data_IF_418705219485
#
_entry.id   IF_418705219485
#
_cell.length_a   1.000
_cell.length_b   1.000
_cell.length_c   1.000
_cell.angle_alpha   90.00
_cell.angle_beta   90.00
_cell.angle_gamma   90.00
#
_symmetry.space_group_name_H-M   'P 1'
#
loop_
_entity.id
_entity.type
_entity.pdbx_description
1 polymer ?
#
# COMPACT_ATOMS: atom_id res chain seq x y z
N UNK A 1 -4.96 -19.87 -0.89
CA UNK A 1 -3.93 -19.15 -0.01
C UNK A 1 -5.02 -18.59 0.98
N UNK A 2 -4.64 -18.79 2.09
CA UNK A 2 -5.73 -18.10 3.44
C UNK A 2 -5.70 -16.39 3.25
N UNK A 3 -6.90 -15.86 3.94
CA UNK A 3 -6.59 -14.36 3.86
C UNK A 3 -5.95 -14.20 4.82
N UNK A 4 -5.48 -14.27 5.92
CA UNK A 4 -4.68 -13.89 6.35
C UNK A 4 -2.87 -13.70 5.72
N UNK A 5 -2.54 -14.71 5.07
CA UNK A 5 -1.56 -14.84 4.20
C UNK A 5 -1.84 -13.85 3.13
N UNK A 6 -2.65 -13.82 2.30
CA UNK A 6 -3.24 -12.24 1.37
C UNK A 6 -2.55 -10.97 1.74
N UNK A 7 -3.88 -10.86 3.32
CA UNK A 7 -3.46 -9.58 4.03
C UNK A 7 -1.84 -9.40 4.42
N UNK A 8 -1.31 -10.05 5.09
CA UNK A 8 0.24 -9.82 5.41
C UNK A 8 1.44 -9.91 4.25
N UNK A 9 0.60 -10.15 2.76
CA UNK A 9 1.38 -9.91 1.70
C UNK A 9 1.55 -8.54 0.98
N UNK A 10 -0.24 -8.44 1.41
CA UNK A 10 -0.22 -6.89 1.12
C UNK A 10 0.37 -6.15 2.01
N UNK A 11 0.12 -5.66 3.26
CA UNK A 11 1.03 -4.66 3.91
C UNK A 11 2.39 -5.03 3.65
N UNK A 12 2.86 -6.18 3.82
CA UNK A 12 4.57 -6.08 3.59
C UNK A 12 4.78 -5.29 2.35
N UNK A 13 4.29 -5.55 1.22
CA UNK A 13 4.51 -4.94 0.19
C UNK A 13 3.98 -3.13 0.43
N UNK A 14 3.06 -2.98 1.56
CA UNK A 14 2.36 -1.62 0.96
C UNK A 14 3.72 -0.88 2.15
N UNK A 15 4.55 -1.74 2.80
CA UNK A 15 5.32 -1.16 3.97
C UNK A 15 7.01 -1.13 3.60
N UNK A 16 6.80 -1.49 1.96
CA UNK A 16 8.42 -1.38 1.56
C UNK A 16 8.25 -0.18 0.63
N UNK A 17 7.37 0.44 0.14
CA UNK A 17 7.42 1.38 -0.06
C UNK A 17 7.79 2.78 0.44
N UNK A 18 8.71 3.75 -0.26
CA UNK A 18 9.68 5.06 0.25
C UNK A 18 8.88 5.68 0.99
N UNK A 19 9.12 6.88 1.86
CA UNK A 19 8.49 7.76 2.71
C UNK A 19 8.74 8.77 1.29
N UNK A 20 7.83 9.54 1.57
CA UNK A 20 7.88 11.20 0.30
C UNK A 20 8.83 11.86 0.63
N UNK A 21 9.71 12.07 1.41
CA UNK A 21 11.52 12.37 1.55
C UNK A 21 12.08 11.98 0.95
N UNK A 22 12.02 11.10 0.98
CA UNK A 22 12.98 9.82 -0.04
C UNK A 22 12.88 9.95 -1.33
N UNK A 23 11.26 10.00 -1.89
CA UNK A 23 10.77 9.34 -3.24
C UNK A 23 11.92 11.16 -3.80
N UNK A 24 11.46 12.05 -2.94
CA UNK A 24 11.77 13.91 -3.88
C UNK A 24 12.99 13.26 -3.53
N UNK A 25 13.86 13.06 -3.24
CA UNK A 25 15.43 12.83 -3.11
C UNK A 25 15.82 12.10 -4.26
N UNK A 26 15.17 10.85 -4.48
CA UNK A 26 15.65 9.68 -5.15
C UNK A 26 14.89 9.66 -6.65
N UNK A 27 13.71 9.89 -6.64
CA UNK A 27 12.91 9.48 -7.63
C UNK A 27 13.56 9.96 -9.18
N UNK A 28 14.04 10.53 -9.68
CA UNK A 28 14.59 10.98 -10.97
C UNK A 28 15.75 9.98 -11.30
N UNK A 29 16.57 9.43 -10.27
CA UNK A 29 17.54 9.04 -10.21
C UNK A 29 17.20 7.27 -10.30
N UNK A 30 16.30 7.07 -9.65
CA UNK A 30 15.53 5.63 -9.38
C UNK A 30 14.80 5.23 -10.95
N UNK A 31 13.77 6.42 -10.58
CA UNK A 31 12.79 5.84 -12.15
C UNK A 31 12.32 6.81 -13.02
N UNK A 32 13.15 7.90 -13.02
CA UNK A 32 13.80 9.02 -14.17
C UNK A 32 12.18 9.61 -14.01
N UNK A 33 11.81 10.03 -13.00
CA UNK A 33 10.54 10.90 -12.24
C UNK A 33 10.69 11.93 -11.36
N UNK A 34 9.53 13.00 -11.47
CA UNK A 34 9.81 14.12 -10.26
C UNK A 34 9.73 13.62 -8.97
N UNK A 35 9.69 14.18 -8.01
CA UNK A 35 9.82 13.90 -6.49
C UNK A 35 8.21 13.71 -6.29
N UNK A 36 7.39 14.35 -6.67
CA UNK A 36 6.08 14.94 -6.38
C UNK A 36 4.93 13.68 -7.51
N UNK A 37 5.41 13.51 -8.77
CA UNK A 37 4.93 12.25 -9.27
C UNK A 37 5.50 11.25 -9.03
N UNK A 38 6.36 10.92 -8.26
CA UNK A 38 6.73 9.58 -8.07
C UNK A 38 5.79 9.49 -6.48
N UNK A 39 5.84 10.41 -5.91
CA UNK A 39 5.01 10.29 -4.53
C UNK A 39 3.42 10.22 -5.01
N UNK A 40 2.66 10.56 -6.08
CA UNK A 40 1.51 10.46 -6.40
C UNK A 40 1.59 8.68 -7.06
N UNK A 41 2.08 8.14 -7.78
CA UNK A 41 2.11 7.36 -8.16
C UNK A 41 2.74 5.50 -7.28
N UNK A 42 2.96 6.31 -5.98
CA UNK A 42 3.47 5.34 -4.69
C UNK A 42 2.20 5.49 -4.63
N UNK A 43 1.45 6.63 -4.04
CA UNK A 43 0.40 6.79 -3.08
C UNK A 43 -0.66 5.62 -3.90
N UNK A 44 -0.91 6.00 -5.43
CA UNK A 44 -1.81 5.38 -5.64
C UNK A 44 -1.50 3.42 -5.77
N UNK A 45 -0.08 3.15 -6.07
CA UNK A 45 -0.12 2.18 -6.03
C UNK A 45 -0.22 1.46 -4.20
N UNK A 46 0.02 2.51 -3.30
CA UNK A 46 -0.57 1.89 -1.92
C UNK A 46 -2.12 1.56 -1.89
N UNK A 47 -3.18 2.37 -2.80
CA UNK A 47 -4.50 2.13 -2.57
C UNK A 47 -4.68 0.59 -3.34
N UNK A 48 -4.27 0.56 -4.72
CA UNK A 48 -4.23 -0.35 -5.47
C UNK A 48 -4.19 -1.32 -4.75
N UNK A 49 -3.07 -1.87 -4.00
CA UNK A 49 -2.59 -3.08 -3.10
C UNK A 49 -3.67 -3.20 -2.52
N UNK A 50 -3.91 -2.15 -1.25
CA UNK A 50 -5.19 -2.15 -0.36
C UNK A 50 -6.75 -2.59 -1.43
N UNK A 51 -6.85 -2.09 -1.89
CA UNK A 51 -8.00 -1.83 -2.98
C UNK A 51 -7.76 -3.82 -3.34
N UNK A 52 -7.31 -4.28 -3.67
CA UNK A 52 -6.73 -5.73 -4.34
C UNK A 52 -6.82 -6.96 -2.86
N UNK A 53 -5.92 -6.63 -2.15
CA UNK A 53 -5.77 -7.39 -0.70
C UNK A 53 -8.05 -7.40 -0.25
N UNK A 54 -8.59 -6.53 -0.34
CA UNK A 54 -9.89 -6.52 0.23
C UNK A 54 -11.46 -7.05 -1.03
N UNK A 55 -10.40 -7.08 -1.90
CA UNK A 55 -11.38 -7.22 -3.32
C UNK A 55 -12.27 -8.30 -2.93
N UNK A 56 -13.45 -8.62 -3.20
CA UNK A 56 -14.15 -9.54 -2.70
C UNK A 56 -14.51 -10.08 -1.33
N UNK A 57 -13.98 -9.26 -0.14
CA UNK A 57 -14.07 -10.05 1.55
C UNK A 57 -14.69 -9.13 1.92
N UNK A 58 -15.22 -9.85 2.80
CA UNK A 58 -16.16 -9.30 3.63
C UNK A 58 -15.99 -8.83 5.03
N UNK A 59 -16.01 -7.65 5.69
CA UNK A 59 -15.62 -7.41 6.95
C UNK A 59 -15.44 -8.26 8.15
N UNK A 60 -14.48 -8.93 8.88
CA UNK A 60 -14.79 -9.72 9.87
C UNK A 60 -16.33 -9.22 10.63
N UNK A 61 -16.63 -9.81 11.37
CA UNK A 61 -17.90 -9.31 12.21
C UNK A 61 -16.79 -9.25 13.58
N UNK A 62 -17.39 -7.94 14.28
CA UNK A 62 -16.94 -7.48 15.72
C UNK A 62 -17.35 -8.75 16.37
N UNK A 63 -16.52 -9.10 17.19
CA UNK A 63 -17.17 -10.43 18.07
C UNK A 63 -17.01 -9.40 19.33
N UNK A 64 -17.93 -9.26 19.62
CA UNK A 64 -18.22 -8.18 21.02
C UNK A 64 -17.59 -7.19 20.81
N UNK A 65 -18.79 -5.61 21.31
CA UNK A 65 -18.43 -4.11 21.10
C UNK A 65 -17.37 -4.04 21.84
N UNK A 66 -16.63 -2.95 20.90
CA UNK A 66 -16.30 -1.84 21.03
C UNK A 66 -15.87 -0.72 20.19
N UNK A 67 -16.63 -0.28 19.71
CA UNK A 67 -16.28 0.29 18.49
C UNK A 67 -15.76 1.97 18.61
#
# INVERSE_FOLDING_TARGET
MSNELAYFNALKRIAAFQSPDKLRRNAERQYGLQGEEAIEMAYENVLAAAKAAIRGKRAPKVQGGEA
#
